data_IF_572000138477
#
_entry.id   IF_572000138477
#
_cell.length_a   1.000
_cell.length_b   1.000
_cell.length_c   1.000
_cell.angle_alpha   90.00
_cell.angle_beta   90.00
_cell.angle_gamma   90.00
#
_symmetry.space_group_name_H-M   'P 1'
#
loop_
_entity.id
_entity.type
_entity.pdbx_description
1 polymer ?
#
# COMPACT_ATOMS: atom_id res chain seq x y z
N UNK A 1 -1.87 34.23 4.02
CA UNK A 1 -2.36 32.84 4.64
C UNK A 1 -1.90 31.59 3.58
N UNK A 2 -1.44 31.03 3.48
CA UNK A 2 -0.51 30.29 2.83
C UNK A 2 -1.85 29.15 2.66
N UNK A 3 -2.70 28.94 1.34
CA UNK A 3 -3.66 28.26 1.07
C UNK A 3 -2.96 26.17 1.16
N UNK A 4 -3.19 25.64 2.45
CA UNK A 4 -2.57 24.53 2.36
C UNK A 4 -3.71 23.52 1.44
N UNK A 5 -3.26 23.56 0.26
CA UNK A 5 -4.28 22.96 -0.47
C UNK A 5 -3.55 21.35 -0.98
N UNK A 6 -4.47 20.36 -0.66
CA UNK A 6 -4.52 19.42 -0.92
C UNK A 6 -4.51 18.71 -2.41
N UNK A 7 -3.81 18.08 -3.20
CA UNK A 7 -4.64 17.43 -4.56
C UNK A 7 -5.22 16.13 -4.22
N UNK A 8 -6.65 16.04 -4.50
CA UNK A 8 -7.50 15.17 -3.63
C UNK A 8 -6.77 14.00 -5.17
N UNK A 9 -7.01 14.20 -6.45
CA UNK A 9 -6.56 13.66 -7.12
C UNK A 9 -5.01 12.65 -7.49
N UNK A 10 -3.86 13.54 -6.63
CA UNK A 10 -2.81 13.23 -6.13
C UNK A 10 -2.48 11.80 -5.20
N UNK A 11 -3.38 12.27 -4.17
CA UNK A 11 -3.52 11.20 -2.93
C UNK A 11 -4.15 9.93 -3.35
N UNK A 12 -5.22 10.01 -4.55
CA UNK A 12 -5.61 8.96 -5.50
C UNK A 12 -4.52 8.36 -5.77
N UNK A 13 -3.78 9.33 -6.71
CA UNK A 13 -3.22 8.47 -7.40
C UNK A 13 -2.16 7.51 -6.67
N UNK A 14 -1.57 8.34 -5.47
CA UNK A 14 -0.33 7.88 -4.48
C UNK A 14 -1.16 6.27 -4.04
N UNK A 15 -2.18 6.47 -3.68
CA UNK A 15 -3.17 5.45 -3.08
C UNK A 15 -2.83 4.02 -4.01
N UNK A 16 -3.61 4.54 -5.54
CA UNK A 16 -3.52 3.17 -6.28
C UNK A 16 -2.04 2.57 -6.97
N UNK A 17 -1.38 3.54 -6.86
CA UNK A 17 0.38 3.07 -6.97
C UNK A 17 0.70 1.99 -5.94
N UNK A 18 0.61 2.59 -4.46
CA UNK A 18 1.16 1.98 -3.58
C UNK A 18 0.35 0.32 -3.43
N UNK A 19 -0.90 0.09 -3.84
CA UNK A 19 -1.69 -1.05 -3.96
C UNK A 19 -1.76 -1.80 -5.10
N UNK A 20 -1.34 -0.98 -6.11
CA UNK A 20 -0.14 -1.87 -7.70
C UNK A 20 1.19 -2.52 -6.87
N UNK A 21 1.95 -1.92 -6.63
CA UNK A 21 3.07 -2.00 -5.99
C UNK A 21 3.19 -3.24 -4.88
N UNK A 22 1.85 -2.98 -4.09
CA UNK A 22 1.76 -4.16 -2.83
C UNK A 22 1.51 -5.51 -3.83
N UNK A 23 0.36 -5.55 -4.33
CA UNK A 23 0.25 -6.43 -5.12
C UNK A 23 1.41 -7.63 -6.13
N UNK A 24 2.34 -6.98 -6.86
CA UNK A 24 3.51 -7.21 -7.63
C UNK A 24 4.27 -7.62 -6.54
N UNK A 25 4.36 -6.97 -5.47
CA UNK A 25 5.80 -7.57 -4.39
C UNK A 25 5.23 -8.97 -4.07
N UNK A 26 3.95 -9.70 -3.54
CA UNK A 26 3.05 -10.19 -3.32
C UNK A 26 3.21 -11.25 -4.51
N UNK A 27 2.75 -11.00 -5.18
CA UNK A 27 3.14 -12.21 -6.42
C UNK A 27 4.49 -12.59 -6.57
N UNK A 28 5.27 -11.50 -6.75
CA UNK A 28 7.18 -11.76 -6.62
C UNK A 28 7.26 -12.98 -5.97
N UNK A 29 6.83 -12.69 -4.56
CA UNK A 29 7.27 -13.00 -3.06
C UNK A 29 6.98 -14.66 -3.54
N UNK A 30 5.44 -15.26 -4.25
CA UNK A 30 5.12 -16.38 -4.62
C UNK A 30 5.34 -17.10 -5.34
N UNK A 31 6.55 -16.70 -6.45
CA UNK A 31 6.94 -16.89 -7.68
C UNK A 31 8.40 -17.12 -7.19
N UNK A 32 9.15 -16.50 -6.27
CA UNK A 32 10.26 -17.07 -5.50
C UNK A 32 9.79 -18.19 -4.91
N UNK A 33 8.78 -18.67 -4.21
CA UNK A 33 8.37 -19.63 -2.86
C UNK A 33 8.73 -21.01 -3.69
N UNK A 34 7.38 -20.83 -5.05
CA UNK A 34 7.17 -22.02 -6.04
C UNK A 34 8.49 -22.30 -6.29
N UNK A 35 9.41 -21.36 -6.93
CA UNK A 35 10.55 -21.99 -7.65
C UNK A 35 11.44 -22.24 -6.54
N UNK A 36 11.50 -21.88 -5.32
CA UNK A 36 12.31 -22.16 -4.37
C UNK A 36 12.08 -23.79 -4.11
N UNK A 37 10.94 -23.99 -3.75
CA UNK A 37 10.00 -25.37 -4.12
C UNK A 37 10.39 -26.48 -4.82
N UNK A 38 10.70 -26.21 -6.34
CA UNK A 38 11.23 -26.46 -7.31
C UNK A 38 12.50 -27.39 -7.60
N UNK A 39 13.20 -26.59 -6.57
CA UNK A 39 14.60 -26.59 -6.54
C UNK A 39 15.15 -27.74 -5.28
N UNK A 40 14.26 -27.95 -4.41
CA UNK A 40 14.00 -28.08 -3.03
C UNK A 40 13.48 -30.18 -3.82
N UNK A 41 12.67 -29.74 -4.57
CA UNK A 41 11.82 -31.36 -5.30
C UNK A 41 13.29 -31.88 -6.58
N UNK A 42 14.03 -31.02 -6.77
CA UNK A 42 15.52 -31.48 -7.86
C UNK A 42 16.56 -31.85 -6.72
N UNK A 43 16.42 -31.77 -5.67
CA UNK A 43 17.84 -32.22 -4.69
C UNK A 43 19.01 -30.99 -4.72
N UNK A 44 18.63 -29.92 -5.03
CA UNK A 44 19.52 -28.27 -5.27
C UNK A 44 19.78 -27.90 -3.92
N UNK A 45 19.10 -28.26 -2.65
CA UNK A 45 19.57 -28.11 -1.70
C UNK A 45 20.72 -28.90 -0.78
N UNK A 46 20.56 -29.94 -1.50
CA UNK A 46 21.59 -31.17 -0.84
C UNK A 46 22.66 -31.18 -1.93
N UNK A 47 22.62 -30.42 -2.69
CA UNK A 47 23.72 -30.38 -3.95
C UNK A 47 25.31 -29.27 -3.49
N UNK A 48 26.19 -29.10 -4.39
CA UNK A 48 26.74 -27.96 -4.41
C UNK A 48 26.46 -27.14 -4.88
N UNK A 49 25.19 -27.18 -5.25
CA UNK A 49 24.39 -25.44 -5.95
C UNK A 49 23.13 -25.03 -4.68
N UNK A 50 23.53 -25.82 -3.41
CA UNK A 50 22.88 -25.07 -2.34
C UNK A 50 22.84 -23.63 -2.03
N UNK A 51 23.83 -23.02 -2.03
CA UNK A 51 24.27 -21.39 -2.46
C UNK A 51 22.53 -20.92 -3.04
N UNK A 52 22.32 -21.50 -4.50
CA UNK A 52 21.08 -20.63 -4.60
C UNK A 52 19.83 -20.57 -4.34
N UNK A 53 19.25 -22.17 -3.20
CA UNK A 53 18.72 -22.29 -2.36
C UNK A 53 18.45 -21.10 -1.18
N UNK A 54 19.51 -20.82 -0.41
CA UNK A 54 19.60 -19.84 0.35
C UNK A 54 19.98 -18.06 -0.06
N UNK A 55 20.51 -18.20 -1.52
CA UNK A 55 20.32 -16.81 -2.04
C UNK A 55 18.22 -16.86 -2.60
N UNK A 56 17.62 -17.75 -2.64
CA UNK A 56 16.27 -17.41 -2.47
C UNK A 56 15.50 -17.37 -1.57
N UNK A 57 15.59 -17.95 0.17
CA UNK A 57 15.44 -17.07 1.16
C UNK A 57 15.81 -15.67 1.12
N UNK A 58 16.90 -15.26 1.02
CA UNK A 58 17.35 -13.82 1.15
C UNK A 58 16.47 -12.73 0.15
N UNK A 59 16.16 -13.23 -1.27
CA UNK A 59 15.18 -12.91 -1.82
C UNK A 59 13.61 -12.85 -1.71
N UNK A 60 13.26 -14.20 -1.04
CA UNK A 60 11.83 -14.12 -0.34
C UNK A 60 11.68 -12.98 0.89
N UNK A 61 11.97 -13.03 1.77
CA UNK A 61 12.62 -12.30 3.21
C UNK A 61 12.55 -10.86 2.51
N UNK A 62 13.06 -10.34 1.38
CA UNK A 62 13.80 -8.59 1.11
C UNK A 62 12.11 -8.38 0.51
N UNK A 63 11.26 -9.38 -0.19
CA UNK A 63 9.77 -9.21 -0.58
C UNK A 63 8.85 -8.83 0.07
N UNK A 64 9.19 -10.11 1.62
CA UNK A 64 7.47 -9.53 2.35
C UNK A 64 8.38 -8.52 3.32
N UNK A 65 9.88 -7.92 3.67
CA UNK A 65 9.95 -6.82 4.21
C UNK A 65 9.53 -5.46 3.27
N UNK A 66 9.65 -5.68 1.58
CA UNK A 66 9.20 -4.90 0.49
C UNK A 66 7.59 -4.43 1.54
N UNK A 67 6.80 -5.33 1.32
CA UNK A 67 5.24 -5.36 1.16
C UNK A 67 5.21 -5.10 2.66
N UNK A 68 5.63 -5.34 3.55
CA UNK A 68 5.23 -4.76 4.59
C UNK A 68 5.83 -3.09 4.61
N UNK A 69 6.74 -2.89 4.05
CA UNK A 69 6.86 -0.90 4.33
C UNK A 69 6.07 -0.54 3.49
N UNK A 70 5.31 -1.51 2.26
CA UNK A 70 4.42 -0.89 1.60
C UNK A 70 3.14 -0.47 1.79
N UNK A 71 2.44 -1.25 2.71
CA UNK A 71 1.13 -1.28 3.72
C UNK A 71 1.30 0.06 4.71
N UNK A 72 2.89 0.05 5.28
CA UNK A 72 3.35 0.63 6.08
C UNK A 72 2.69 2.42 5.27
N UNK A 73 3.43 2.31 3.71
CA UNK A 73 3.15 3.64 3.13
C UNK A 73 2.35 4.21 3.07
N UNK A 74 0.69 2.99 2.46
CA UNK A 74 -0.30 3.46 2.44
C UNK A 74 -0.66 3.22 3.89
N UNK A 75 -0.70 3.11 5.06
CA UNK A 75 -0.96 4.00 6.39
C UNK A 75 -0.44 5.19 6.31
N UNK A 76 0.42 5.24 6.27
CA UNK A 76 1.00 7.18 6.02
C UNK A 76 0.39 7.70 5.16
N UNK A 77 0.24 7.37 3.82
CA UNK A 77 -0.96 7.96 3.34
C UNK A 77 -1.88 8.64 3.70
N UNK A 78 -2.48 7.69 4.15
CA UNK A 78 -4.11 7.65 5.03
C UNK A 78 -4.21 8.75 6.31
N UNK A 79 -3.19 8.53 7.03
CA UNK A 79 -2.70 9.93 8.02
C UNK A 79 -2.49 11.16 7.64
N UNK A 80 -1.91 11.03 6.42
CA UNK A 80 -1.67 12.55 5.54
C UNK A 80 -3.06 12.51 4.90
N UNK A 81 -4.01 12.11 4.19
CA UNK A 81 -4.86 12.36 4.39
C UNK A 81 -6.13 13.25 5.17
N UNK A 82 -6.26 12.52 5.95
CA UNK A 82 -6.49 12.48 7.26
C UNK A 82 -6.52 13.95 7.57
N UNK A 83 -5.30 14.04 8.06
CA UNK A 83 -4.87 15.36 8.90
C UNK A 83 -5.24 16.32 7.88
N UNK A 84 -5.30 16.79 6.78
CA UNK A 84 -5.65 17.61 5.77
C UNK A 84 -7.28 17.83 6.09
N UNK A 85 -7.84 16.63 5.44
CA UNK A 85 -9.43 17.01 5.94
C UNK A 85 -9.98 17.44 7.01
N UNK A 86 -8.90 17.14 8.37
CA UNK A 86 -9.35 17.83 9.26
C UNK A 86 -9.20 19.26 9.55
N UNK A 87 -7.70 19.26 9.48
CA UNK A 87 -7.21 20.68 9.22
C UNK A 87 -8.39 21.66 8.58
N UNK A 88 -8.68 21.30 7.16
CA UNK A 88 -9.58 22.05 6.34
C UNK A 88 -10.68 21.95 6.65
N UNK A 89 -11.58 21.17 7.81
CA UNK A 89 -13.05 21.67 8.31
C UNK A 89 -12.62 22.32 9.52
N UNK A 90 -11.98 22.03 9.89
CA UNK A 90 -11.36 22.73 11.46
C UNK A 90 -10.95 24.60 10.88
N UNK A 91 -10.56 24.77 9.64
CA UNK A 91 -9.93 26.21 8.99
C UNK A 91 -12.04 26.67 8.62
N UNK A 92 -12.07 26.04 7.16
CA UNK A 92 -13.35 26.27 7.50
C UNK A 92 -14.63 26.52 8.66
N UNK A 93 -14.79 26.06 9.72
CA UNK A 93 -15.63 26.03 10.68
C UNK A 93 -15.24 27.40 11.63
N UNK A 94 -13.93 27.61 11.76
CA UNK A 94 -13.57 28.94 12.04
C UNK A 94 -14.15 30.18 11.81
N UNK A 95 -13.73 30.13 9.56
CA UNK A 95 -13.91 31.26 9.18
C UNK A 95 -15.37 31.17 8.78
N UNK A 96 -16.56 29.80 9.02
CA UNK A 96 -17.56 30.41 8.53
C UNK A 96 -17.88 29.92 7.31
N UNK A 97 -17.16 29.21 6.44
CA UNK A 97 -17.22 28.70 4.96
C UNK A 97 -17.78 27.15 5.16
N UNK A 98 -18.77 27.29 4.18
CA UNK A 98 -19.06 25.69 4.09
C UNK A 98 -17.84 24.64 3.01
N UNK A 99 -17.23 24.01 3.48
CA UNK A 99 -16.51 22.83 2.73
C UNK A 99 -17.17 22.14 2.48
N UNK A 100 -17.42 21.17 1.54
CA UNK A 100 -17.73 19.99 1.08
C UNK A 100 -16.74 18.97 1.62
N UNK A 101 -17.01 18.16 2.75
CA UNK A 101 -15.69 17.20 3.33
C UNK A 101 -15.53 16.45 2.73
N UNK A 102 -14.23 16.11 2.57
CA UNK A 102 -13.82 14.56 2.31
C UNK A 102 -14.04 12.98 3.06
N UNK A 103 -15.19 13.39 3.94
CA UNK A 103 -16.11 12.63 4.33
C UNK A 103 -16.93 12.17 3.57
N UNK A 104 -17.22 12.98 2.65
CA UNK A 104 -18.24 11.91 1.84
C UNK A 104 -17.35 11.71 0.59
N UNK A 105 -16.06 11.69 0.29
CA UNK A 105 -15.49 10.78 -0.36
C UNK A 105 -15.34 9.62 0.13
N UNK A 106 -14.84 9.38 1.57
CA UNK A 106 -14.58 8.07 2.28
C UNK A 106 -16.09 7.33 2.63
N UNK A 107 -17.11 8.24 2.56
CA UNK A 107 -18.35 7.53 2.57
C UNK A 107 -18.71 6.63 1.52
N UNK A 108 -18.38 7.28 0.13
CA UNK A 108 -18.90 7.23 -1.01
C UNK A 108 -17.85 5.50 -1.35
N UNK A 109 -16.64 5.92 -1.25
CA UNK A 109 -15.53 4.67 -1.62
C UNK A 109 -15.85 3.77 -0.89
N UNK A 110 -16.48 3.39 0.65
CA UNK A 110 -16.39 2.38 1.56
C UNK A 110 -17.65 1.98 1.30
N UNK A 111 -18.79 2.74 0.85
CA UNK A 111 -20.20 2.44 0.28
C UNK A 111 -20.01 2.04 -1.48
N UNK A 112 -19.31 1.91 -1.85
CA UNK A 112 -18.51 1.39 -3.21
C UNK A 112 -18.17 -0.29 -3.08
N UNK A 113 -16.97 -0.34 -2.36
CA UNK A 113 -16.96 -1.17 -2.01
C UNK A 113 -17.45 -2.46 -1.60
N UNK A 114 -18.49 -1.55 -0.16
CA UNK A 114 -19.61 -2.83 0.33
C UNK A 114 -20.84 -1.97 0.17
N UNK A 115 -21.53 -1.75 -1.16
CA UNK A 115 -23.07 -1.79 -1.17
C UNK A 115 -23.87 -2.70 -0.47
N UNK A 116 -25.40 -2.25 -0.01
CA UNK A 116 -25.62 -2.85 1.04
C UNK A 116 -26.34 -4.22 0.50
N UNK A 117 -27.01 -5.43 1.04
CA UNK A 117 -27.38 -6.40 0.40
C UNK A 117 -28.91 -6.39 -0.05
#
# INVERSE_FOLDING_TARGET
>A
MVEVKMDPDRIEELYATLYEEELSAEAMAQKLILFKRTLEEQGIDNSSLSGIHYYLDTLINLMEVLCSNIITLQDNATEIAEQFSNTDENLAAMYGGTTESYRSYKYSRITSDYGPD
#
